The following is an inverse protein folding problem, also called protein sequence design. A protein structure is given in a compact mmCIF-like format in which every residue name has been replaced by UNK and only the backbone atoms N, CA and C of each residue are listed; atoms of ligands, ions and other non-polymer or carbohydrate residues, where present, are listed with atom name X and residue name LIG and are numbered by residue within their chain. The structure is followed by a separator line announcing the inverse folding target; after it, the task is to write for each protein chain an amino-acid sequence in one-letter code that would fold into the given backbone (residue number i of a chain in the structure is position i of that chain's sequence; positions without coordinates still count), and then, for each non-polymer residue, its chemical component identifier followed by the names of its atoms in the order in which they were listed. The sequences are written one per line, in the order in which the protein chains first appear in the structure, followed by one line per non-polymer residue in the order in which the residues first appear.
data_IF_870377425640
#
_entry.id   IF_870377425640
#
_cell.length_a   1.000
_cell.length_b   1.000
_cell.length_c   1.000
_cell.angle_alpha   90.00
_cell.angle_beta   90.00
_cell.angle_gamma   90.00
#
_symmetry.space_group_name_H-M   'P 1'
#
loop_
_entity.id
_entity.type
_entity.pdbx_description
1 polymer ?
#
# COMPACT_ATOMS: atom_id res chain seq x y z
N UNK A 1 4.76 -18.97 -18.65
CA UNK A 1 3.73 -17.54 -19.50
C UNK A 1 3.77 -16.37 -17.98
N UNK A 2 4.09 -15.53 -18.31
CA UNK A 2 4.13 -14.04 -17.60
C UNK A 2 2.92 -13.94 -17.19
N UNK A 3 2.50 -14.48 -16.22
CA UNK A 3 0.52 -13.72 -15.62
C UNK A 3 1.24 -12.55 -14.75
N UNK A 4 0.34 -11.65 -15.99
CA UNK A 4 0.50 -10.09 -15.43
C UNK A 4 -0.46 -10.12 -14.32
N UNK A 5 0.23 -9.83 -13.22
CA UNK A 5 -0.51 -9.17 -11.59
C UNK A 5 -1.20 -7.91 -11.86
N UNK A 6 -2.49 -8.42 -11.89
CA UNK A 6 -3.47 -7.11 -11.59
C UNK A 6 -3.06 -6.40 -10.45
N UNK A 7 -2.66 -5.40 -10.37
CA UNK A 7 -2.07 -3.91 -9.90
C UNK A 7 -3.42 -3.81 -8.83
N UNK A 8 -3.82 -3.88 -8.05
CA UNK A 8 -5.06 -2.94 -7.04
C UNK A 8 -4.56 -1.51 -6.43
N UNK A 9 -5.66 -0.85 -6.34
CA UNK A 9 -5.47 0.38 -5.96
C UNK A 9 -5.33 0.34 -4.16
N UNK A 10 -4.54 1.19 -3.20
CA UNK A 10 -4.67 1.24 -1.64
C UNK A 10 -5.85 1.24 -1.30
N UNK A 11 -6.33 2.16 -2.02
CA UNK A 11 -7.93 2.82 -1.60
C UNK A 11 -9.25 0.98 -1.38
N UNK A 12 -9.12 0.53 -2.29
CA UNK A 12 -9.95 -0.59 -3.17
C UNK A 12 -9.42 -1.81 -1.80
N UNK A 13 -7.96 -1.78 -1.77
CA UNK A 13 -7.59 -3.50 -0.81
C UNK A 13 -8.42 -3.05 0.35
N UNK A 14 -8.34 -2.05 0.76
CA UNK A 14 -8.74 -1.17 2.01
C UNK A 14 -10.26 -1.25 2.23
N UNK A 15 -11.13 -0.84 1.26
CA UNK A 15 -12.83 -1.28 1.01
C UNK A 15 -13.06 -2.75 1.24
N UNK A 16 -12.42 -3.70 0.75
CA UNK A 16 -12.32 -4.85 0.23
C UNK A 16 -11.71 -5.79 1.61
N UNK A 17 -10.77 -5.21 2.73
CA UNK A 17 -10.38 -5.69 3.63
C UNK A 17 -11.25 -5.23 4.98
N UNK A 18 -11.89 -4.24 5.25
CA UNK A 18 -12.87 -3.61 5.72
C UNK A 18 -14.35 -4.22 5.53
N UNK A 19 -14.44 -5.08 4.24
CA UNK A 19 -15.62 -5.33 4.11
C UNK A 19 -15.87 -7.13 4.94
N UNK A 20 -14.62 -7.48 4.96
CA UNK A 20 -13.97 -8.82 5.53
C UNK A 20 -13.65 -8.60 6.70
N UNK A 21 -13.62 -7.51 7.54
CA UNK A 21 -13.45 -7.48 9.14
C UNK A 21 -14.88 -7.06 9.94
N UNK A 22 -15.89 -6.72 9.16
CA UNK A 22 -17.22 -6.59 9.25
C UNK A 22 -18.20 -7.45 9.79
N UNK A 23 -17.46 -8.66 8.63
CA UNK A 23 -18.24 -10.10 9.07
C UNK A 23 -19.35 -10.40 8.68
N UNK A 24 -19.77 -9.50 7.72
CA UNK A 24 -21.32 -9.47 6.84
C UNK A 24 -21.34 -10.36 6.02
N UNK A 25 -20.62 -10.73 5.12
CA UNK A 25 -20.64 -11.43 4.62
C UNK A 25 -19.01 -12.74 4.24
N UNK A 26 -19.64 -13.81 3.89
CA UNK A 26 -18.24 -14.33 3.85
C UNK A 26 -17.28 -14.32 2.48
N UNK A 27 -16.21 -14.85 2.78
CA UNK A 27 -15.08 -14.30 2.14
C UNK A 27 -15.12 -14.79 0.97
N UNK A 28 -16.16 -16.01 0.22
CA UNK A 28 -16.54 -16.59 -0.92
C UNK A 28 -17.84 -15.34 -1.18
N UNK A 29 -18.46 -14.77 -0.75
CA UNK A 29 -19.43 -13.97 -1.08
C UNK A 29 -18.53 -12.66 -1.56
N UNK A 30 -18.32 -11.85 -0.55
CA UNK A 30 -16.87 -10.90 -0.67
C UNK A 30 -15.96 -11.40 -2.32
N UNK A 31 -15.30 -12.24 -2.45
CA UNK A 31 -14.52 -13.15 -3.62
C UNK A 31 -15.64 -12.60 -4.73
N UNK A 32 -16.91 -13.66 -4.68
CA UNK A 32 -17.73 -13.15 -6.04
C UNK A 32 -18.13 -11.62 -6.24
N UNK A 33 -18.17 -10.61 -5.03
CA UNK A 33 -18.99 -9.42 -5.04
C UNK A 33 -17.73 -8.81 -6.15
N UNK A 34 -16.30 -8.82 -5.52
CA UNK A 34 -15.20 -8.16 -6.18
C UNK A 34 -14.44 -8.99 -6.95
N UNK A 35 -14.72 -10.00 -7.62
CA UNK A 35 -13.76 -10.70 -8.32
C UNK A 35 -12.47 -10.94 -8.40
N UNK A 36 -12.34 -11.49 -6.80
CA UNK A 36 -10.97 -11.43 -6.15
C UNK A 36 -10.88 -12.42 -5.57
N UNK A 37 -10.00 -13.69 -5.64
CA UNK A 37 -9.38 -14.86 -4.89
C UNK A 37 -9.52 -14.64 -3.37
N UNK A 38 -10.35 -15.70 -2.69
CA UNK A 38 -10.70 -15.58 -1.19
C UNK A 38 -9.10 -15.74 -0.46
N UNK A 39 -8.00 -16.30 -1.01
CA UNK A 39 -6.76 -16.41 -0.66
C UNK A 39 -5.69 -14.98 -0.57
N UNK A 40 -6.71 -13.51 -1.46
CA UNK A 40 -5.95 -12.66 -1.52
C UNK A 40 -6.61 -11.23 -0.49
N UNK A 41 -7.96 -12.24 -0.39
CA UNK A 41 -8.82 -11.20 0.92
C UNK A 41 -8.21 -11.26 2.11
N UNK A 42 -8.07 -12.93 2.44
CA UNK A 42 -7.34 -12.74 3.89
C UNK A 42 -6.04 -12.05 3.99
N UNK A 43 -5.33 -12.13 3.09
CA UNK A 43 -3.67 -11.13 2.91
C UNK A 43 -4.31 -9.89 3.25
N UNK A 44 -5.14 -9.19 2.51
CA UNK A 44 -5.74 -7.87 2.39
C UNK A 44 -6.05 -7.71 4.14
N UNK A 45 -7.02 -8.39 4.65
CA UNK A 45 -7.31 -8.37 5.42
C UNK A 45 -5.91 -8.44 6.84
N UNK A 46 -5.59 -9.01 6.88
CA UNK A 46 -4.09 -9.55 8.09
C UNK A 46 -3.53 -8.03 7.39
N UNK A 47 -3.00 -7.57 6.10
CA UNK A 47 -2.19 -6.44 6.39
C UNK A 47 -2.55 -5.13 6.17
N UNK A 48 -4.11 -5.41 6.72
CA UNK A 48 -4.92 -3.88 7.14
C UNK A 48 -5.19 -3.63 8.36
N UNK A 49 -5.19 -4.64 9.27
CA UNK A 49 -5.00 -4.73 10.77
C UNK A 49 -3.46 -4.01 11.24
N UNK A 50 -2.71 -4.99 10.65
CA UNK A 50 -0.88 -4.79 10.72
C UNK A 50 -1.03 -3.11 11.03
N UNK A 51 -1.37 -2.72 9.28
CA UNK A 51 -1.67 -0.99 8.95
C UNK A 51 -1.97 -0.39 9.71
N UNK A 52 -2.94 -1.04 10.24
CA UNK A 52 -4.16 -0.05 11.34
C UNK A 52 -3.24 0.75 12.34
N UNK A 53 -2.55 -0.52 13.04
CA UNK A 53 -1.67 0.39 14.77
C UNK A 53 -0.97 1.22 14.64
N UNK A 54 0.13 1.04 13.00
CA UNK A 54 1.09 1.94 12.85
C UNK A 54 0.27 3.31 12.19
N UNK A 55 -0.75 3.42 12.10
CA UNK A 55 -1.08 4.59 11.57
C UNK A 55 -1.98 5.34 12.84
N UNK A 56 -1.85 4.65 14.00
CA UNK A 56 -2.67 5.25 15.40
C UNK A 56 -1.14 5.68 15.70
N UNK A 57 0.02 5.00 15.94
CA UNK A 57 1.05 5.08 16.95
C UNK A 57 1.80 6.08 15.87
N UNK A 58 1.61 6.60 14.60
CA UNK A 58 1.90 7.92 14.13
C UNK A 58 1.45 8.81 14.19
N UNK A 59 1.57 9.52 15.31
CA UNK A 59 1.29 10.66 15.76
C UNK A 59 2.60 11.91 15.95
N UNK A 60 3.36 11.05 15.08
CA UNK A 60 4.84 11.84 14.64
C UNK A 60 5.64 11.38 14.60
N UNK A 61 5.52 11.77 12.92
CA UNK A 61 6.35 12.14 12.01
C UNK A 61 5.36 12.97 11.02
N UNK A 62 5.07 14.50 10.84
CA UNK A 62 5.01 14.84 9.98
C UNK A 62 7.00 15.06 9.45
N UNK A 63 7.27 14.59 8.79
CA UNK A 63 8.60 14.67 8.09
C UNK A 63 8.08 15.79 7.16
N UNK A 64 7.56 16.61 6.86
CA UNK A 64 7.37 18.06 6.78
C UNK A 64 8.55 18.99 6.90
N UNK A 65 9.41 19.10 6.50
CA UNK A 65 10.39 19.68 6.40
C UNK A 65 10.34 21.45 7.34
N UNK A 66 10.33 21.38 8.47
CA UNK A 66 10.20 22.18 9.60
C UNK A 66 10.86 21.94 10.96
N UNK A 67 12.25 22.04 10.22
CA UNK A 67 13.65 21.77 11.78
C UNK A 67 15.24 22.51 10.62
N UNK A 68 15.57 23.27 10.40
CA UNK A 68 16.61 23.96 9.68
C UNK A 68 17.44 22.48 10.14
N UNK A 69 17.38 21.83 9.78
CA UNK A 69 19.38 21.22 9.49
C UNK A 69 19.57 21.60 7.76
N UNK A 70 20.09 22.44 7.59
CA UNK A 70 21.32 22.41 6.31
C UNK A 70 22.15 20.90 6.18
N UNK A 71 21.58 20.38 5.17
CA UNK A 71 22.83 19.54 5.11
C UNK A 71 24.20 20.12 4.43
N UNK A 72 24.73 19.93 5.05
CA UNK A 72 26.43 20.30 4.57
C UNK A 72 26.63 19.72 3.32
N UNK A 73 26.74 21.47 2.28
CA UNK A 73 26.55 20.74 0.34
C UNK A 73 27.79 19.65 0.09
N UNK A 74 27.25 18.71 -0.21
CA UNK A 74 28.11 18.36 -1.10
C UNK A 74 27.19 17.49 -2.57
N UNK A 75 27.69 18.27 -2.91
CA UNK A 75 27.67 18.22 -4.79
C UNK A 75 27.83 17.04 -5.10
N UNK A 76 27.01 16.06 -5.50
CA UNK A 76 26.87 15.16 -6.35
C UNK A 76 25.33 14.54 -7.22
N UNK A 77 24.69 15.73 -7.09
CA UNK A 77 23.77 15.50 -8.38
C UNK A 77 24.77 15.90 -9.94
N UNK A 78 24.92 14.46 -10.05
CA UNK A 78 25.47 14.25 -11.73
C UNK A 78 25.25 12.89 -11.78
N UNK A 79 24.27 12.13 -11.99
CA UNK A 79 24.06 10.77 -12.72
C UNK A 79 22.62 10.93 -12.95
N UNK A 80 21.74 11.48 -12.98
CA UNK A 80 20.31 11.76 -13.89
C UNK A 80 20.31 11.54 -14.55
N UNK A 81 20.77 10.49 -15.88
CA UNK A 81 20.42 10.88 -16.91
C UNK A 81 20.88 8.65 -17.96
N UNK A 82 20.90 7.62 -17.16
CA UNK A 82 20.70 6.78 -17.73
C UNK A 82 19.87 5.61 -17.55
N UNK A 83 18.51 5.36 -17.24
CA UNK A 83 17.30 4.49 -17.37
C UNK A 83 16.00 4.74 -18.08
N UNK A 84 15.95 5.46 -18.47
CA UNK A 84 14.79 5.90 -19.80
C UNK A 84 14.97 4.25 -20.62
N UNK A 85 14.10 3.21 -19.76
CA UNK A 85 14.02 2.23 -20.77
C UNK A 85 13.06 1.03 -19.65
N UNK A 86 11.54 0.93 -20.18
CA UNK A 86 10.43 0.40 -19.99
C UNK A 86 9.26 1.00 -20.71
N UNK A 87 8.97 0.79 -21.90
CA UNK A 87 8.09 1.08 -22.84
C UNK A 87 6.98 2.09 -22.97
#
# INVERSE_FOLDING_TARGET
MKKSRRKFSSAFKAKVALEAIKDQLTLQEIASKFDIHPSQISTWKREFIDNSSKTFDSKTKTDGYFGVTVPPISVKWCHFERYCNYS
#
